data_IF_407903572034
#
_entry.id   IF_407903572034
#
_cell.length_a   1.000
_cell.length_b   1.000
_cell.length_c   1.000
_cell.angle_alpha   90.00
_cell.angle_beta   90.00
_cell.angle_gamma   90.00
#
_symmetry.space_group_name_H-M   'P 1'
#
loop_
_entity.id
_entity.type
_entity.pdbx_description
1 polymer ?
#
# COMPACT_ATOMS: atom_id res chain seq x y z
N UNK A 1 19.52 -4.08 41.65
CA UNK A 1 19.27 -3.73 40.81
C UNK A 1 20.04 -3.41 39.76
N UNK A 2 20.06 -4.04 38.72
CA UNK A 2 20.69 -4.17 37.15
C UNK A 2 20.22 -2.71 36.81
N UNK A 3 20.37 -1.56 36.31
CA UNK A 3 20.29 -0.76 34.98
C UNK A 3 19.75 -0.97 34.43
N UNK A 4 18.72 -0.37 33.93
CA UNK A 4 18.22 -1.24 32.50
C UNK A 4 18.95 -0.50 31.43
N UNK A 5 19.31 -1.13 30.19
CA UNK A 5 19.82 -0.48 29.42
C UNK A 5 19.22 0.34 28.48
N UNK A 6 18.44 1.25 28.93
CA UNK A 6 17.16 2.23 28.30
C UNK A 6 18.35 2.51 26.76
N UNK A 7 19.30 2.79 26.56
CA UNK A 7 19.89 2.98 25.13
C UNK A 7 19.91 1.95 24.36
N UNK A 8 19.98 0.76 24.54
CA UNK A 8 20.29 -0.42 23.66
C UNK A 8 18.94 -1.09 23.65
N UNK A 9 17.62 -0.11 24.37
CA UNK A 9 16.57 -0.86 24.04
C UNK A 9 15.93 -0.11 22.98
N UNK A 10 16.19 1.05 23.05
CA UNK A 10 15.84 2.46 22.30
C UNK A 10 16.75 2.17 20.86
N UNK A 11 17.65 1.68 20.78
CA UNK A 11 18.53 1.13 19.47
C UNK A 11 17.69 -0.08 18.68
N UNK A 12 17.72 -1.14 19.36
CA UNK A 12 16.62 -1.89 18.68
C UNK A 12 15.09 -1.69 18.49
N UNK A 13 14.64 -0.95 19.45
CA UNK A 13 13.24 -0.61 19.10
C UNK A 13 13.33 0.49 18.06
N UNK A 14 14.43 1.48 17.80
CA UNK A 14 14.89 2.00 16.54
C UNK A 14 15.13 1.32 15.43
N UNK A 15 15.74 0.12 15.32
CA UNK A 15 15.95 -0.94 14.26
C UNK A 15 14.97 -1.40 13.98
N UNK A 16 13.70 -2.08 15.32
CA UNK A 16 12.59 -2.52 14.62
C UNK A 16 12.08 -1.98 13.66
N UNK A 17 11.72 -0.61 13.79
CA UNK A 17 10.43 0.59 12.88
C UNK A 17 11.35 0.86 12.17
N UNK A 18 12.77 1.69 12.03
CA UNK A 18 13.06 1.76 10.56
C UNK A 18 13.28 0.57 10.08
N UNK A 19 13.53 -0.73 10.23
CA UNK A 19 13.51 -1.88 9.21
C UNK A 19 11.76 -2.47 8.53
N UNK A 20 11.02 -1.93 9.94
CA UNK A 20 9.83 -2.25 9.48
C UNK A 20 9.69 -1.50 8.53
N UNK A 21 9.67 0.01 7.91
CA UNK A 21 9.90 0.83 6.95
C UNK A 21 10.48 0.41 5.53
N UNK A 22 11.62 -0.01 5.79
CA UNK A 22 11.85 -0.72 5.40
C UNK A 22 11.71 -1.90 4.33
N UNK A 23 11.16 -2.30 5.05
CA UNK A 23 10.21 -3.81 4.12
C UNK A 23 9.39 -3.45 3.60
N UNK A 24 8.41 -2.40 3.89
CA UNK A 24 7.18 -1.99 3.66
C UNK A 24 7.57 -0.86 2.06
N UNK A 25 8.49 -0.29 2.33
CA UNK A 25 8.64 0.41 1.08
C UNK A 25 9.47 -0.09 0.02
N UNK A 26 10.20 -0.66 0.20
CA UNK A 26 11.27 -2.19 -0.53
C UNK A 26 10.96 -3.72 -0.14
N UNK A 27 9.77 -4.00 -0.74
CA UNK A 27 9.59 -5.13 -0.91
C UNK A 27 10.25 -6.57 -1.47
N UNK A 28 11.44 -6.30 -2.09
CA UNK A 28 12.67 -7.12 -2.58
C UNK A 28 13.27 -7.74 -1.46
N UNK A 29 13.93 -6.62 -0.31
CA UNK A 29 14.71 -6.67 0.30
C UNK A 29 14.50 -7.58 1.71
N UNK A 30 14.52 -8.80 1.25
CA UNK A 30 14.44 -10.09 2.67
C UNK A 30 15.45 -9.25 3.77
N UNK A 31 16.81 -9.39 3.59
CA UNK A 31 17.39 -8.61 5.38
C UNK A 31 16.42 -7.95 6.00
N UNK A 32 15.41 -6.96 5.48
CA UNK A 32 15.41 -5.81 6.58
C UNK A 32 14.44 -6.64 7.52
N UNK A 33 13.45 -7.70 6.54
CA UNK A 33 12.53 -8.35 7.40
C UNK A 33 13.16 -9.34 8.70
N UNK A 34 14.47 -9.69 8.43
CA UNK A 34 15.20 -10.78 9.51
C UNK A 34 15.60 -9.30 10.47
N UNK A 35 16.08 -8.35 10.23
CA UNK A 35 16.46 -7.39 10.95
C UNK A 35 15.73 -6.73 11.94
N UNK A 36 14.16 -6.50 11.49
CA UNK A 36 12.97 -5.96 12.40
C UNK A 36 12.58 -7.18 12.99
N UNK A 37 13.05 -8.62 13.02
CA UNK A 37 12.08 -9.92 14.03
C UNK A 37 13.57 -10.21 14.76
N UNK A 38 14.75 -10.31 14.54
CA UNK A 38 16.18 -10.05 15.11
C UNK A 38 15.72 -8.92 16.28
N UNK A 39 15.10 -7.58 16.10
CA UNK A 39 15.41 -6.26 16.82
C UNK A 39 14.08 -6.74 17.72
N UNK A 40 13.10 -7.05 17.00
CA UNK A 40 12.26 -7.57 17.93
C UNK A 40 12.19 -8.50 19.17
N UNK A 41 12.52 -9.97 18.39
CA UNK A 41 13.22 -10.64 19.48
C UNK A 41 14.19 -10.20 20.64
N UNK A 42 15.08 -9.38 20.10
CA UNK A 42 16.03 -8.73 20.97
C UNK A 42 15.73 -8.17 22.20
N UNK A 43 14.71 -7.03 21.53
CA UNK A 43 13.62 -6.00 22.42
C UNK A 43 13.03 -6.91 23.52
N UNK A 44 12.47 -7.70 22.94
CA UNK A 44 11.78 -8.75 24.13
C UNK A 44 12.67 -9.81 24.97
N UNK A 45 13.66 -9.98 24.54
CA UNK A 45 14.33 -11.16 25.46
C UNK A 45 15.14 -9.79 26.37
N UNK A 46 15.65 -9.00 26.19
CA UNK A 46 15.93 -8.43 27.15
C UNK A 46 14.84 -7.79 28.09
N UNK A 47 13.89 -7.16 27.83
CA UNK A 47 12.87 -6.64 28.50
C UNK A 47 12.27 -7.95 29.35
N UNK A 48 12.47 -9.44 28.75
CA UNK A 48 12.09 -10.35 29.81
C UNK A 48 12.82 -10.92 30.85
N UNK A 49 14.36 -10.37 30.67
CA UNK A 49 15.25 -10.85 31.53
C UNK A 49 15.88 -9.79 32.10
N UNK A 50 15.86 -8.89 32.00
CA UNK A 50 15.92 -7.91 33.23
C UNK A 50 14.69 -6.99 33.44
N UNK A 51 13.67 -7.11 33.13
CA UNK A 51 12.58 -6.74 33.52
C UNK A 51 12.09 -7.07 34.94
N UNK A 52 11.55 -6.41 35.78
CA UNK A 52 10.69 -7.07 36.73
C UNK A 52 9.40 -7.21 36.59
N UNK A 53 8.43 -7.40 35.36
CA UNK A 53 7.06 -7.45 35.48
C UNK A 53 6.88 -8.43 34.37
N UNK A 54 7.66 -9.34 34.25
CA UNK A 54 7.69 -10.41 33.72
C UNK A 54 7.15 -10.60 32.22
N UNK A 55 6.43 -11.47 31.71
CA UNK A 55 5.76 -11.41 30.40
C UNK A 55 4.52 -10.38 29.50
N UNK A 56 4.23 -9.85 30.99
CA UNK A 56 3.31 -8.31 30.88
C UNK A 56 3.53 -7.58 29.81
N UNK A 57 4.74 -6.79 29.85
CA UNK A 57 4.97 -6.23 28.69
C UNK A 57 5.04 -6.30 27.19
N UNK A 58 6.29 -7.64 27.01
CA UNK A 58 5.85 -8.70 25.95
C UNK A 58 4.23 -8.50 25.43
N UNK A 59 3.65 -8.63 26.16
CA UNK A 59 2.20 -9.10 25.51
C UNK A 59 1.50 -8.08 24.90
N UNK A 60 1.81 -6.48 25.68
CA UNK A 60 0.97 -5.83 25.30
C UNK A 60 2.28 -5.19 24.13
N UNK A 61 3.06 -5.24 23.80
CA UNK A 61 3.68 -4.84 22.89
C UNK A 61 3.74 -5.16 21.64
N UNK A 62 3.36 -6.92 21.74
CA UNK A 62 3.05 -7.72 20.59
C UNK A 62 1.19 -7.09 20.09
N UNK A 63 0.45 -6.96 21.15
CA UNK A 63 -0.60 -6.18 20.45
C UNK A 63 -0.38 -4.95 19.87
N UNK A 64 0.33 -3.79 20.80
CA UNK A 64 0.73 -3.08 19.76
C UNK A 64 1.08 -3.16 18.16
N UNK A 65 1.70 -4.18 18.43
CA UNK A 65 2.50 -4.43 17.11
C UNK A 65 1.14 -4.60 15.81
N UNK A 66 0.65 -5.80 15.94
CA UNK A 66 -0.37 -6.64 15.76
C UNK A 66 -1.12 -5.06 15.11
N UNK A 67 -1.87 -4.37 16.11
CA UNK A 67 -2.54 -3.06 15.91
C UNK A 67 -1.67 -2.28 14.86
N UNK A 68 -0.35 -2.11 14.56
CA UNK A 68 -0.05 -1.16 13.47
C UNK A 68 -0.29 -2.12 12.48
N UNK A 69 0.18 -3.11 11.91
CA UNK A 69 -0.01 -3.96 10.84
C UNK A 69 -1.86 -3.89 10.20
N UNK A 70 -2.61 -4.20 11.31
CA UNK A 70 -3.90 -3.61 10.69
C UNK A 70 -4.25 -2.55 9.95
N UNK A 71 -3.61 -1.46 10.72
CA UNK A 71 -3.85 -0.08 10.41
C UNK A 71 -3.10 0.11 9.10
N UNK A 72 -2.11 -0.56 8.39
CA UNK A 72 -1.04 -1.06 7.38
C UNK A 72 -2.08 -1.67 6.22
N UNK A 73 -2.86 -2.39 6.72
CA UNK A 73 -3.98 -3.16 5.77
C UNK A 73 -4.86 -2.73 5.24
N UNK A 74 -5.61 -2.27 6.61
CA UNK A 74 -6.80 -1.89 6.54
C UNK A 74 -6.73 -0.33 6.81
N UNK A 75 -6.12 0.52 5.96
CA UNK A 75 -6.18 2.04 6.50
C UNK A 75 -7.58 2.65 6.62
N UNK A 76 -7.94 3.27 7.67
CA UNK A 76 -8.90 3.66 8.19
C UNK A 76 -8.76 5.35 8.85
N UNK A 77 -9.49 4.90 9.99
CA UNK A 77 -9.34 6.38 10.92
C UNK A 77 -8.03 6.44 11.98
N UNK A 78 -7.41 5.81 11.83
CA UNK A 78 -5.97 5.98 12.44
C UNK A 78 -5.88 5.12 13.62
N UNK A 79 -7.54 4.74 14.05
CA UNK A 79 -7.53 4.53 15.60
C UNK A 79 -6.72 3.13 16.30
N UNK A 80 -6.31 2.11 15.50
CA UNK A 80 -6.14 0.94 15.86
C UNK A 80 -3.98 1.37 15.59
N UNK A 81 -4.04 2.30 14.50
CA UNK A 81 -2.69 2.79 14.29
C UNK A 81 -2.30 3.45 15.94
N UNK A 82 -3.21 4.52 16.17
CA UNK A 82 -3.32 5.23 17.53
C UNK A 82 -2.78 4.76 18.93
N UNK A 83 -4.01 3.51 19.24
CA UNK A 83 -3.89 2.37 19.80
C UNK A 83 -2.91 1.35 20.29
N UNK A 84 -2.11 0.99 18.75
CA UNK A 84 -0.91 0.32 18.84
C UNK A 84 0.12 0.99 19.25
N UNK A 85 0.16 2.47 19.12
CA UNK A 85 1.70 3.28 19.46
C UNK A 85 1.58 3.20 21.05
N UNK A 86 0.12 3.55 21.58
CA UNK A 86 0.08 3.70 22.70
C UNK A 86 0.55 2.46 23.87
N UNK A 87 -0.37 1.23 23.13
CA UNK A 87 0.11 -0.13 23.78
C UNK A 87 1.94 -0.25 23.66
N UNK A 88 2.19 -0.01 22.98
CA UNK A 88 4.28 0.44 22.45
C UNK A 88 4.57 1.12 23.87
N UNK A 89 3.96 2.25 23.94
CA UNK A 89 4.52 3.07 24.95
C UNK A 89 4.18 2.44 26.31
N UNK A 90 2.95 2.04 26.54
CA UNK A 90 2.46 1.28 27.89
C UNK A 90 3.56 0.38 27.99
N UNK A 91 3.66 -0.61 27.10
CA UNK A 91 4.72 -1.93 27.37
C UNK A 91 6.28 -1.36 27.67
N UNK A 92 6.51 -0.17 26.83
CA UNK A 92 8.35 0.59 27.33
C UNK A 92 8.01 1.10 28.23
N UNK A 93 7.22 1.87 28.89
CA UNK A 93 6.74 2.33 30.47
C UNK A 93 7.18 1.31 31.39
N UNK A 94 6.06 0.16 31.37
CA UNK A 94 6.44 -1.22 32.07
C UNK A 94 8.17 -1.47 32.03
N UNK A 95 8.42 -1.96 31.17
CA UNK A 95 9.94 -2.54 30.82
C UNK A 95 11.22 -1.51 31.24
N UNK A 96 11.02 -0.15 31.09
CA UNK A 96 12.05 0.55 31.66
C UNK A 96 11.96 1.69 32.98
N UNK A 97 10.57 0.66 33.40
CA UNK A 97 10.53 1.29 34.91
C UNK A 97 9.83 2.88 35.12
N UNK A 98 9.87 3.69 33.58
CA UNK A 98 9.84 5.10 33.69
C UNK A 98 8.60 5.38 32.64
N UNK A 99 7.29 6.25 32.56
CA UNK A 99 6.89 6.57 31.48
C UNK A 99 7.58 7.78 30.45
N UNK A 100 7.95 8.15 31.24
CA UNK A 100 8.94 9.26 30.56
C UNK A 100 9.94 8.61 29.67
N UNK A 101 10.63 7.81 30.16
CA UNK A 101 11.51 6.75 29.13
C UNK A 101 11.18 6.44 28.36
N UNK A 102 9.75 6.01 28.27
CA UNK A 102 9.05 5.22 27.23
C UNK A 102 8.42 6.08 26.46
N UNK A 103 8.26 7.00 26.47
CA UNK A 103 8.03 8.37 25.74
C UNK A 103 9.54 9.06 24.77
N UNK A 104 10.28 8.92 25.17
CA UNK A 104 11.81 10.05 24.64
C UNK A 104 11.67 8.30 23.98
N UNK A 105 12.03 6.90 24.45
CA UNK A 105 12.02 5.91 23.30
C UNK A 105 11.39 5.56 22.12
N UNK A 106 10.26 5.80 22.60
CA UNK A 106 9.27 5.57 21.22
C UNK A 106 9.36 7.01 19.88
N UNK A 107 9.12 8.36 21.04
CA UNK A 107 9.27 9.32 20.66
C UNK A 107 10.84 9.07 18.98
N UNK A 108 11.78 9.24 19.70
CA UNK A 108 13.36 8.58 19.50
C UNK A 108 12.80 7.83 18.14
N UNK A 109 12.47 6.69 18.42
CA UNK A 109 11.84 5.59 16.91
C UNK A 109 11.31 5.97 15.89
N UNK A 110 10.28 6.58 16.30
CA UNK A 110 8.92 7.79 15.23
C UNK A 110 10.00 8.60 14.87
N UNK A 111 10.68 9.48 15.07
CA UNK A 111 11.44 10.38 14.45
C UNK A 111 12.23 9.73 13.56
N UNK A 112 12.77 8.91 13.86
CA UNK A 112 13.87 8.40 13.23
C UNK A 112 13.14 7.69 11.47
N UNK A 113 12.25 6.68 12.06
CA UNK A 113 11.38 6.34 11.11
C UNK A 113 10.97 7.19 9.98
N UNK A 114 10.29 8.28 10.97
CA UNK A 114 9.97 9.09 9.56
C UNK A 114 10.67 9.80 8.90
N UNK A 115 12.43 10.19 9.18
CA UNK A 115 13.28 10.48 8.24
C UNK A 115 13.57 9.66 7.56
N UNK A 116 13.43 8.25 7.92
CA UNK A 116 13.70 7.20 7.02
C UNK A 116 12.68 7.12 5.53
N UNK A 117 11.43 7.22 5.95
CA UNK A 117 10.25 7.62 4.77
C UNK A 117 10.59 8.87 4.17
N UNK A 118 10.76 10.06 4.62
CA UNK A 118 11.15 11.01 3.70
C UNK A 118 12.32 10.86 3.28
N UNK A 119 13.75 9.88 3.44
CA UNK A 119 14.74 9.94 2.84
C UNK A 119 14.25 8.48 1.34
N UNK A 120 13.31 8.00 2.02
CA UNK A 120 13.07 6.56 1.00
C UNK A 120 11.92 7.63 -0.19
N UNK A 121 10.87 8.28 0.13
CA UNK A 121 10.41 9.13 -0.76
C UNK A 121 10.91 10.19 -1.67
N UNK A 122 12.33 10.29 -1.38
CA UNK A 122 13.14 11.16 -2.27
C UNK A 122 13.63 10.12 -3.14
N UNK A 123 14.04 9.66 -2.73
CA UNK A 123 14.96 8.31 -3.71
C UNK A 123 14.44 7.38 -4.82
N UNK A 124 12.63 7.75 -4.22
CA UNK A 124 11.69 7.35 -5.30
C UNK A 124 10.71 6.00 -5.27
N UNK A 125 11.08 5.26 -3.79
CA UNK A 125 10.47 4.36 -3.49
C UNK A 125 8.80 4.55 -3.45
N UNK A 126 8.45 5.60 -3.05
CA UNK A 126 6.97 5.54 -3.32
C UNK A 126 5.82 5.10 -4.45
N UNK A 127 6.66 4.74 -5.61
CA UNK A 127 5.67 4.84 -6.78
C UNK A 127 5.64 3.28 -6.24
N UNK A 128 5.93 2.54 -5.97
CA UNK A 128 6.02 0.81 -5.77
C UNK A 128 4.64 0.38 -5.01
N UNK A 129 4.78 1.29 -3.81
CA UNK A 129 3.54 0.62 -2.78
C UNK A 129 2.38 1.53 -3.27
N UNK A 130 1.79 1.86 -3.94
CA UNK A 130 0.95 3.28 -4.65
C UNK A 130 0.50 2.13 -5.92
N UNK A 131 1.45 1.52 -6.50
CA UNK A 131 1.07 0.54 -7.68
C UNK A 131 0.87 -0.75 -7.41
N UNK A 132 1.34 -1.55 -6.54
CA UNK A 132 0.69 -2.80 -5.96
C UNK A 132 -0.55 -2.90 -5.60
N UNK A 133 -0.64 -1.73 -4.33
CA UNK A 133 -2.29 -2.01 -3.82
C UNK A 133 -3.20 -1.28 -5.15
N UNK A 134 -2.70 -0.30 -6.32
CA UNK A 134 -3.73 -0.04 -6.91
C UNK A 134 -4.09 -1.24 -8.02
N UNK A 135 -2.96 -2.32 -8.21
CA UNK A 135 -3.44 -3.05 -8.92
C UNK A 135 -4.24 -4.50 -7.96
N UNK A 136 -3.64 -4.54 -7.44
CA UNK A 136 -5.13 -5.39 -6.18
C UNK A 136 -6.51 -5.11 -6.24
N UNK A 137 -6.67 -3.95 -5.93
CA UNK A 137 -7.68 -3.00 -6.03
C UNK A 137 -8.56 -3.22 -7.45
N UNK A 138 -7.81 -3.53 -8.86
CA UNK A 138 -8.34 -3.27 -9.88
C UNK A 138 -8.35 -4.90 -10.37
N UNK A 139 -7.42 -5.86 -9.51
CA UNK A 139 -7.84 -7.17 -9.97
C UNK A 139 -8.87 -8.20 -9.19
N UNK A 140 -10.04 -7.43 -8.51
CA UNK A 140 -11.18 -7.82 -8.21
C UNK A 140 -12.32 -7.66 -9.02
N UNK A 141 -12.05 -6.55 -10.09
CA UNK A 141 -13.49 -6.42 -10.90
C UNK A 141 -12.83 -6.99 -12.14
N UNK A 142 -13.34 -8.50 -12.12
CA UNK A 142 -13.63 -9.55 -13.15
C UNK A 142 -14.06 -8.34 -14.34
N UNK A 143 -13.75 -8.86 -15.51
CA UNK A 143 -14.28 -8.69 -16.86
C UNK A 143 -14.02 -7.39 -17.39
N UNK A 144 -12.95 -6.60 -18.18
CA UNK A 144 -13.03 -5.59 -19.38
C UNK A 144 -12.43 -4.25 -19.19
N UNK A 145 -11.06 -3.84 -18.11
CA UNK A 145 -10.26 -3.06 -18.56
C UNK A 145 -9.03 -3.54 -19.50
N UNK A 146 -9.09 -3.44 -20.66
CA UNK A 146 -7.68 -3.39 -21.78
C UNK A 146 -7.19 -2.41 -21.04
N UNK A 147 -5.60 -2.20 -20.77
CA UNK A 147 -5.20 -0.95 -20.15
C UNK A 147 -4.74 0.39 -21.49
N UNK A 148 -5.01 1.42 -21.02
CA UNK A 148 -4.85 2.73 -21.72
C UNK A 148 -4.01 2.53 -22.74
N UNK A 149 -2.20 1.58 -22.29
CA UNK A 149 -1.33 2.21 -23.21
C UNK A 149 -1.63 1.39 -24.95
N UNK A 150 -2.68 0.84 -25.09
CA UNK A 150 -2.74 -0.25 -26.22
C UNK A 150 -3.65 0.47 -27.07
N UNK A 151 -4.48 1.39 -26.85
CA UNK A 151 -5.86 1.98 -27.70
C UNK A 151 -5.70 3.12 -28.75
N UNK A 152 -4.55 3.28 -28.94
CA UNK A 152 -4.26 4.30 -29.47
C UNK A 152 -3.51 3.30 -30.82
N UNK A 153 -3.53 2.14 -30.97
CA UNK A 153 -3.45 1.29 -32.07
C UNK A 153 -5.07 0.71 -32.85
N UNK A 154 -6.12 1.57 -32.42
CA UNK A 154 -7.16 1.55 -32.82
C UNK A 154 -7.69 2.68 -33.88
N UNK A 155 -7.03 3.75 -33.78
CA UNK A 155 -7.58 5.17 -34.32
C UNK A 155 -7.20 5.08 -35.84
N UNK A 156 -7.91 5.37 -36.58
CA UNK A 156 -8.38 5.06 -37.84
C UNK A 156 -8.70 4.01 -38.46
N UNK A 157 -8.57 3.06 -37.46
CA UNK A 157 -9.22 1.64 -38.14
C UNK A 157 -10.87 1.67 -38.30
N UNK A 158 -11.49 0.21 -39.62
CA UNK A 158 -12.81 0.22 -39.77
C UNK A 158 -13.17 -0.33 -38.83
N UNK A 159 -14.56 -0.80 -38.42
CA UNK A 159 -15.29 -2.03 -37.74
C UNK A 159 -16.80 -1.90 -38.34
N UNK A 160 -17.49 -2.72 -38.28
CA UNK A 160 -18.45 -3.43 -38.54
C UNK A 160 -19.19 -2.93 -37.19
N UNK A 161 -20.71 -2.74 -37.25
CA UNK A 161 -21.59 -2.20 -35.86
C UNK A 161 -22.51 -3.58 -36.31
N UNK A 162 -22.14 -4.55 -34.62
CA UNK A 162 -22.33 -5.70 -34.33
C UNK A 162 -24.14 -4.97 -33.78
N UNK A 163 -24.31 -4.06 -33.01
CA UNK A 163 -25.61 -3.48 -32.34
C UNK A 163 -25.73 -1.82 -33.39
N UNK A 164 -27.10 -1.47 -32.70
CA UNK A 164 -27.25 -0.31 -32.90
C UNK A 164 -26.47 0.56 -32.28
N UNK A 165 -26.04 1.58 -32.79
CA UNK A 165 -25.57 2.65 -32.07
C UNK A 165 -26.15 3.98 -31.46
N UNK A 166 -26.70 4.01 -30.37
CA UNK A 166 -27.70 5.46 -29.83
C UNK A 166 -27.29 5.88 -28.80
N UNK A 167 -26.18 6.43 -28.64
CA UNK A 167 -25.40 7.08 -28.71
C UNK A 167 -24.36 6.04 -28.77
N UNK A 168 -24.12 4.81 -28.39
CA UNK A 168 -23.01 3.82 -27.31
C UNK A 168 -23.24 2.85 -28.42
N UNK A 169 -22.76 1.55 -28.78
CA UNK A 169 -22.90 0.10 -28.94
C UNK A 169 -21.32 -0.65 -29.22
N UNK A 170 -21.45 -1.65 -29.53
CA UNK A 170 -20.24 -2.45 -30.25
C UNK A 170 -20.14 -2.82 -31.64
N UNK A 171 -18.79 -2.33 -31.77
CA UNK A 171 -18.50 -2.59 -33.59
C UNK A 171 -17.17 -4.24 -33.07
N UNK A 172 -17.23 -4.79 -34.25
CA UNK A 172 -16.31 -5.64 -34.62
C UNK A 172 -15.23 -5.24 -35.41
N UNK A 173 -13.95 -5.18 -34.73
CA UNK A 173 -12.42 -5.02 -35.79
C UNK A 173 -12.01 -6.43 -35.86
N UNK A 174 -12.49 -7.19 -37.06
CA UNK A 174 -11.57 -8.70 -37.08
C UNK A 174 -12.55 -9.81 -36.26
N UNK A 175 -11.89 -10.24 -34.86
CA UNK A 175 -12.40 -11.24 -34.27
C UNK A 175 -12.36 -10.22 -32.73
N UNK A 176 -12.04 -9.17 -32.91
CA UNK A 176 -12.00 -8.23 -31.82
C UNK A 176 -13.51 -7.35 -31.67
N UNK A 177 -14.64 -7.40 -30.36
CA UNK A 177 -15.28 -6.54 -30.15
C UNK A 177 -14.99 -5.54 -29.11
N UNK A 178 -14.94 -4.22 -29.67
CA UNK A 178 -14.99 -2.91 -29.05
C UNK A 178 -16.59 -1.98 -28.78
N UNK A 179 -16.38 -1.40 -27.47
CA UNK A 179 -17.54 -0.79 -26.73
C UNK A 179 -17.11 0.86 -27.66
N UNK A 180 -18.09 1.38 -28.29
CA UNK A 180 -17.60 2.91 -29.21
C UNK A 180 -18.42 3.50 -29.18
N UNK A 181 -18.32 4.92 -29.08
CA UNK A 181 -19.60 5.96 -28.96
C UNK A 181 -19.33 6.69 -30.67
N UNK A 182 -21.11 7.17 -30.94
CA UNK A 182 -21.18 7.79 -31.57
C UNK A 182 -21.05 9.73 -31.37
N UNK A 183 -21.06 10.29 -32.23
CA UNK A 183 -21.13 12.08 -31.95
C UNK A 183 -22.73 12.92 -31.73
N UNK A 184 -23.51 11.65 -31.83
CA UNK A 184 -24.72 11.61 -31.43
C UNK A 184 -25.47 11.69 -32.40
N UNK A 185 -24.48 10.57 -33.58
CA UNK A 185 -25.42 9.98 -34.69
C UNK A 185 -26.03 8.66 -34.68
N UNK A 186 -27.17 8.19 -34.97
CA UNK A 186 -27.52 7.09 -35.17
C UNK A 186 -26.88 5.86 -36.52
N UNK A 187 -26.59 4.94 -35.83
CA UNK A 187 -25.82 4.51 -36.86
C UNK A 187 -26.55 2.92 -36.37
N UNK A 188 -27.13 2.24 -37.73
CA UNK A 188 -27.85 1.15 -37.53
C UNK A 188 -26.62 -0.44 -37.54
N UNK A 189 -27.03 -1.38 -37.22
CA UNK A 189 -26.21 -2.83 -37.25
C UNK A 189 -25.74 -3.18 -38.40
N UNK A 190 -24.81 -3.32 -38.65
CA UNK A 190 -24.06 -4.03 -40.09
C UNK A 190 -23.57 -2.85 -40.72
N UNK A 191 -22.95 -1.41 -40.28
CA UNK A 191 -22.89 -0.55 -41.38
C UNK A 191 -21.13 -0.20 -40.31
N UNK A 192 -20.17 -0.04 -41.42
CA UNK A 192 -19.23 0.14 -41.62
C UNK A 192 -18.58 1.83 -41.06
N UNK A 193 -18.09 1.76 -39.94
CA UNK A 193 -17.80 2.89 -39.14
C UNK A 193 -16.04 2.92 -39.13
N UNK A 194 -15.19 4.14 -38.81
CA UNK A 194 -14.22 4.75 -38.46
C UNK A 194 -14.06 5.53 -37.25
N UNK A 195 -12.64 4.57 -36.29
CA UNK A 195 -12.50 5.00 -35.14
C UNK A 195 -11.34 6.47 -35.60
N UNK A 196 -12.71 7.49 -34.84
CA UNK A 196 -11.81 8.98 -35.12
C UNK A 196 -10.95 9.79 -34.37
N UNK A 197 -11.33 9.02 -33.25
CA UNK A 197 -10.53 9.56 -31.68
C UNK A 197 -11.31 8.86 -30.35
N UNK A 198 -9.76 9.02 -29.76
CA UNK A 198 -9.89 7.70 -28.41
C UNK A 198 -10.17 9.32 -27.13
N UNK A 199 -10.69 9.09 -26.61
CA UNK A 199 -10.55 10.06 -25.30
C UNK A 199 -11.04 8.77 -23.90
N UNK A 200 -9.69 8.72 -22.88
CA UNK A 200 -10.44 8.37 -21.43
C UNK A 200 -11.20 7.01 -21.90
N UNK A 201 -10.46 6.22 -22.65
CA UNK A 201 -11.45 5.23 -22.97
C UNK A 201 -12.28 4.88 -23.88
N UNK A 202 -13.15 6.04 -24.07
CA UNK A 202 -13.70 6.17 -24.88
C UNK A 202 -13.37 6.16 -26.63
N UNK A 203 -14.04 5.11 -27.31
CA UNK A 203 -13.47 5.34 -28.96
C UNK A 203 -14.61 6.01 -29.42
N UNK A 204 -14.49 6.97 -30.51
CA UNK A 204 -15.63 7.66 -31.20
C UNK A 204 -15.72 7.01 -32.50
N UNK A 205 -16.84 7.24 -32.83
CA UNK A 205 -16.41 7.01 -34.58
C UNK A 205 -17.60 7.06 -35.63
N UNK A 206 -16.99 7.34 -36.57
CA UNK A 206 -18.20 8.27 -37.58
C UNK A 206 -18.41 7.03 -38.11
N UNK A 207 -19.80 7.20 -39.08
CA UNK A 207 -20.20 6.32 -40.42
C UNK A 207 -19.12 6.74 -41.52
N UNK A 208 -18.68 5.83 -42.49
CA UNK A 208 -17.84 5.72 -43.53
C UNK A 208 -18.86 6.23 -45.10
#
# INVERSE_FOLDING_TARGET
>A
MQEMPWFILTLLLTMAFVSLVITVFVPKQKYSLILMGLSFFGYFALTMILGDQGAVPSLFFILGIILLFVELFVPGFGLPGIAGLFLIALASSMAAGSLAMAVIMVGIALLISLITIWILIRMGYNKTIFHELALETQLTGEEGFHSASNQSCYLGKEGITETILRPSGIISIGEERLDVVTQGEFIPKGEIVEIIRIEGGKKLVRRK
#
